data_IF_605354696753
#
_entry.id   IF_605354696753
#
_cell.length_a   1.000
_cell.length_b   1.000
_cell.length_c   1.000
_cell.angle_alpha   90.00
_cell.angle_beta   90.00
_cell.angle_gamma   90.00
#
_symmetry.space_group_name_H-M   'P 1'
#
loop_
_entity.id
_entity.type
_entity.pdbx_description
1 polymer ?
#
# COMPACT_ATOMS: atom_id res chain seq x y z
N UNK A 1 -10.51 25.39 -62.79
CA UNK A 1 -10.57 24.44 -61.89
C UNK A 1 -9.94 24.99 -60.26
N UNK A 2 -11.51 24.94 -59.71
CA UNK A 2 -11.36 25.72 -58.40
C UNK A 2 -11.35 23.73 -57.36
N UNK A 3 -9.86 23.67 -56.57
CA UNK A 3 -10.21 22.72 -55.55
C UNK A 3 -10.55 23.34 -54.34
N UNK A 4 -12.27 22.79 -53.72
CA UNK A 4 -12.37 22.73 -52.72
C UNK A 4 -11.81 22.06 -51.61
N UNK A 5 -10.69 22.28 -50.95
CA UNK A 5 -10.16 21.46 -49.66
C UNK A 5 -11.12 21.01 -48.61
N UNK A 6 -11.95 20.31 -48.36
CA UNK A 6 -12.65 20.49 -47.11
C UNK A 6 -11.78 19.57 -46.00
N UNK A 7 -12.02 20.55 -44.90
CA UNK A 7 -11.22 20.11 -43.66
C UNK A 7 -12.45 19.73 -42.59
N UNK A 8 -12.05 18.55 -42.78
CA UNK A 8 -12.78 17.16 -41.64
C UNK A 8 -12.22 17.85 -39.88
N UNK A 9 -12.92 18.68 -39.71
CA UNK A 9 -12.90 18.88 -38.12
C UNK A 9 -13.46 17.39 -37.17
N UNK A 10 -12.41 16.69 -36.74
CA UNK A 10 -11.89 15.98 -35.89
C UNK A 10 -12.85 15.99 -34.33
N UNK A 11 -13.70 16.30 -34.50
CA UNK A 11 -14.42 16.57 -32.99
C UNK A 11 -13.76 15.61 -32.04
N UNK A 12 -13.27 15.56 -31.45
CA UNK A 12 -13.22 13.94 -30.11
C UNK A 12 -14.03 14.65 -29.25
N UNK A 13 -15.16 14.20 -29.54
CA UNK A 13 -15.79 13.88 -27.71
C UNK A 13 -15.22 13.19 -26.98
N UNK A 14 -14.27 14.15 -26.16
CA UNK A 14 -14.27 13.20 -25.13
C UNK A 14 -15.67 13.29 -23.63
N UNK A 15 -15.98 11.77 -24.11
CA UNK A 15 -17.26 11.56 -23.14
C UNK A 15 -16.81 12.02 -21.27
N UNK A 16 -17.36 12.96 -20.69
CA UNK A 16 -16.79 13.60 -19.38
C UNK A 16 -17.44 11.87 -18.69
N UNK A 17 -16.35 11.22 -18.30
CA UNK A 17 -16.11 10.26 -16.97
C UNK A 17 -16.86 11.29 -16.05
N UNK A 18 -17.96 10.42 -15.39
CA UNK A 18 -18.93 10.85 -14.67
C UNK A 18 -17.95 10.91 -13.00
N UNK A 19 -17.41 11.78 -12.50
CA UNK A 19 -16.87 11.74 -10.95
C UNK A 19 -18.16 10.73 -9.92
N UNK A 20 -17.44 10.34 -9.51
CA UNK A 20 -17.92 9.57 -8.44
C UNK A 20 -17.57 9.99 -6.84
N UNK A 21 -18.49 10.09 -5.89
CA UNK A 21 -18.22 10.45 -4.72
C UNK A 21 -17.43 9.27 -3.95
N UNK A 22 -16.34 9.58 -2.99
CA UNK A 22 -15.33 8.22 -2.23
C UNK A 22 -16.19 7.18 -1.75
N UNK A 23 -17.23 7.29 -1.34
CA UNK A 23 -18.28 6.31 -0.96
C UNK A 23 -18.87 5.41 -1.82
N UNK A 24 -18.71 5.54 -2.93
CA UNK A 24 -19.07 4.94 -4.28
C UNK A 24 -18.01 4.08 -4.83
N UNK A 25 -16.73 4.48 -4.78
CA UNK A 25 -15.43 3.82 -4.66
C UNK A 25 -15.15 2.53 -3.82
N UNK A 26 -15.65 1.51 -4.74
CA UNK A 26 -15.04 0.01 -3.68
C UNK A 26 -13.74 0.52 -3.76
N UNK A 27 -12.84 -0.04 -2.62
CA UNK A 27 -11.01 0.18 -2.51
C UNK A 27 -10.68 -0.57 -1.23
N UNK A 28 -10.09 -1.71 -1.38
CA UNK A 28 -9.44 -2.08 -0.36
C UNK A 28 -8.12 -1.54 0.14
N UNK A 29 -7.26 -0.88 1.03
CA UNK A 29 -6.23 -0.79 0.76
C UNK A 29 -5.47 0.51 0.09
N UNK A 30 -6.50 1.56 0.60
CA UNK A 30 -6.30 3.30 -0.38
C UNK A 30 -5.24 4.13 -0.01
N UNK A 31 -4.28 4.15 -0.81
CA UNK A 31 -3.27 5.16 -1.12
C UNK A 31 -3.51 6.35 -1.88
N UNK A 32 -2.97 7.73 -1.08
CA UNK A 32 -3.55 8.78 -1.79
C UNK A 32 -2.61 9.99 -1.67
N UNK A 33 -1.86 9.76 -2.80
CA UNK A 33 -0.71 10.69 -3.43
C UNK A 33 -1.25 12.04 -3.67
N UNK A 34 -0.86 13.42 -2.70
CA UNK A 34 -0.95 14.43 -3.18
C UNK A 34 -0.08 15.65 -3.61
N UNK A 35 -0.48 15.63 -4.90
CA UNK A 35 0.54 15.78 -6.05
C UNK A 35 0.65 18.02 -5.86
N UNK A 36 0.79 18.65 -5.24
CA UNK A 36 0.91 19.67 -4.90
C UNK A 36 1.72 20.80 -5.94
N UNK A 37 2.21 20.03 -7.00
CA UNK A 37 2.84 20.57 -8.15
C UNK A 37 1.19 20.68 -9.61
N UNK A 38 0.66 19.73 -9.46
CA UNK A 38 -0.62 19.77 -10.14
C UNK A 38 -1.94 20.35 -9.53
N UNK A 39 -1.78 20.26 -8.73
CA UNK A 39 -3.33 20.71 -7.42
C UNK A 39 -3.96 19.39 -7.72
N UNK A 40 -3.41 18.03 -7.44
CA UNK A 40 -4.37 17.03 -7.61
C UNK A 40 -4.21 15.92 -6.67
N UNK A 41 -4.81 15.21 -6.15
CA UNK A 41 -4.69 13.98 -5.66
C UNK A 41 -4.97 13.23 -6.43
N UNK A 42 -4.22 11.90 -6.25
CA UNK A 42 -4.57 10.46 -7.05
C UNK A 42 -4.84 9.31 -6.10
N UNK A 43 -5.61 8.74 -6.22
CA UNK A 43 -5.96 7.61 -5.46
C UNK A 43 -5.60 6.17 -5.77
N UNK A 44 -5.23 5.33 -5.18
CA UNK A 44 -4.52 3.96 -6.16
C UNK A 44 -5.10 2.60 -5.40
N UNK A 45 -5.65 1.82 -6.44
CA UNK A 45 -6.23 0.44 -5.99
C UNK A 45 -5.96 -0.31 -6.65
N UNK A 46 -5.94 -1.59 -5.98
CA UNK A 46 -5.53 -2.75 -6.98
C UNK A 46 -6.62 -3.13 -7.72
N UNK A 47 -6.67 -3.75 -9.16
CA UNK A 47 -7.38 -4.38 -9.98
C UNK A 47 -6.91 -5.68 -10.67
N UNK A 48 -7.80 -6.36 -11.91
CA UNK A 48 -7.59 -7.41 -12.93
C UNK A 48 -7.54 -6.90 -14.21
N UNK A 49 -7.01 -7.17 -15.05
CA UNK A 49 -7.60 -7.36 -16.38
C UNK A 49 -7.32 -8.69 -17.50
N UNK A 50 -7.80 -9.03 -17.88
CA UNK A 50 -7.71 -9.65 -19.39
C UNK A 50 -6.46 -9.34 -19.94
N UNK A 51 -5.63 -9.88 -20.19
CA UNK A 51 -4.42 -9.03 -21.49
C UNK A 51 -4.62 -9.76 -22.31
N UNK A 52 -4.07 -9.28 -23.70
CA UNK A 52 -4.36 -9.58 -25.12
C UNK A 52 -3.63 -11.46 -25.60
N UNK A 53 -3.53 -11.99 -24.39
CA UNK A 53 -2.40 -13.10 -24.32
C UNK A 53 -4.04 -14.32 -23.75
N UNK A 54 -5.11 -14.05 -23.69
CA UNK A 54 -5.98 -13.95 -22.78
C UNK A 54 -6.07 -14.48 -21.33
N UNK A 55 -5.06 -14.19 -20.49
CA UNK A 55 -4.37 -14.63 -19.15
C UNK A 55 -5.39 -13.33 -18.65
N UNK A 56 -5.79 -13.73 -17.33
CA UNK A 56 -5.92 -12.58 -16.39
C UNK A 56 -5.03 -12.04 -15.38
N UNK A 57 -4.21 -10.86 -14.90
CA UNK A 57 -3.18 -10.29 -14.75
C UNK A 57 -3.42 -9.30 -14.06
N UNK A 58 -2.73 -9.18 -12.66
CA UNK A 58 -2.77 -7.97 -11.67
C UNK A 58 -2.57 -6.96 -12.03
N UNK A 59 -2.82 -5.61 -11.44
CA UNK A 59 -2.27 -4.24 -11.89
C UNK A 59 -2.91 -3.22 -11.37
N UNK A 60 -2.95 -1.98 -11.59
CA UNK A 60 -3.53 -0.74 -10.80
C UNK A 60 -3.90 0.40 -11.73
N UNK A 61 -5.27 0.67 -10.79
CA UNK A 61 -5.71 1.56 -11.80
C UNK A 61 -5.59 3.43 -10.59
N UNK A 62 -5.83 4.08 -11.01
CA UNK A 62 -5.65 5.23 -10.19
C UNK A 62 -6.65 5.88 -10.65
N UNK A 63 -7.43 6.75 -9.29
CA UNK A 63 -8.96 7.98 -10.02
C UNK A 63 -7.86 9.39 -9.16
N UNK A 64 -8.30 10.58 -9.44
CA UNK A 64 -7.88 11.57 -9.38
C UNK A 64 -9.23 12.82 -9.18
N UNK A 65 -8.53 13.52 -8.14
CA UNK A 65 -9.63 14.22 -7.75
C UNK A 65 -8.71 15.82 -7.21
N UNK A 66 -9.83 17.06 -7.06
CA UNK A 66 -9.13 18.01 -6.90
C UNK A 66 -9.45 18.43 -5.56
N UNK A 67 -10.34 17.85 -4.75
CA UNK A 67 -11.30 18.55 -3.08
C UNK A 67 -11.76 17.10 -2.44
N UNK A 68 -11.10 15.78 -2.83
CA UNK A 68 -11.41 14.62 -1.75
C UNK A 68 -12.44 13.88 -1.84
N UNK A 69 -13.76 14.76 -2.34
CA UNK A 69 -15.20 14.44 -2.76
C UNK A 69 -15.33 13.87 -3.88
N UNK A 70 -15.11 14.39 -5.06
CA UNK A 70 -15.35 14.08 -5.97
C UNK A 70 -14.14 13.32 -7.08
N UNK A 71 -14.36 12.14 -7.06
CA UNK A 71 -13.13 11.08 -8.27
C UNK A 71 -13.18 10.84 -9.76
N UNK A 72 -12.58 11.34 -10.74
CA UNK A 72 -12.53 10.98 -11.90
C UNK A 72 -11.73 10.23 -11.99
N UNK A 73 -12.14 8.67 -13.05
CA UNK A 73 -11.30 7.42 -13.10
C UNK A 73 -12.30 5.88 -12.88
N UNK A 74 -12.26 5.39 -12.99
CA UNK A 74 -10.48 4.87 -13.25
C UNK A 74 -9.84 4.86 -14.24
N UNK A 75 -8.96 4.97 -14.01
CA UNK A 75 -7.84 4.70 -14.99
C UNK A 75 -6.94 3.74 -15.25
N UNK A 76 -6.39 3.06 -15.74
CA UNK A 76 -5.49 2.13 -15.77
C UNK A 76 -3.84 2.55 -15.99
N UNK A 77 -3.06 2.47 -14.74
CA UNK A 77 -1.64 3.22 -14.48
C UNK A 77 -0.40 2.03 -14.54
N UNK A 78 -0.57 0.80 -14.11
CA UNK A 78 0.28 -0.50 -14.14
C UNK A 78 -0.43 -1.59 -14.61
N UNK A 79 0.53 -2.32 -15.55
CA UNK A 79 -0.06 -3.89 -15.78
C UNK A 79 0.96 -4.58 -15.36
N UNK A 80 0.97 -6.49 -14.71
CA UNK A 80 2.09 -6.94 -14.65
C UNK A 80 2.70 -7.88 -15.96
N UNK A 81 3.50 -7.47 -16.36
CA UNK A 81 4.15 -8.02 -17.78
C UNK A 81 4.02 -9.30 -17.69
N UNK A 82 4.17 -10.10 -19.32
CA UNK A 82 3.68 -11.18 -19.20
C UNK A 82 5.11 -11.84 -18.48
N UNK A 83 6.17 -11.40 -18.54
CA UNK A 83 7.44 -12.54 -18.12
C UNK A 83 7.96 -11.56 -17.26
N UNK A 84 7.32 -11.19 -16.15
CA UNK A 84 7.25 -10.77 -14.91
C UNK A 84 7.46 -12.20 -13.91
N UNK A 85 8.45 -12.25 -13.15
CA UNK A 85 8.33 -13.97 -11.92
C UNK A 85 7.05 -14.01 -11.67
N UNK A 86 6.58 -13.60 -10.95
CA UNK A 86 5.00 -13.20 -10.20
C UNK A 86 3.94 -12.60 -11.38
N UNK A 87 2.88 -12.84 -11.35
CA UNK A 87 2.19 -12.44 -12.89
C UNK A 87 0.80 -12.51 -12.12
N UNK A 88 0.23 -13.01 -10.75
CA UNK A 88 -1.04 -12.51 -9.91
C UNK A 88 -1.57 -11.83 -9.86
N UNK A 89 -2.64 -11.56 -8.39
CA UNK A 89 -3.00 -10.59 -8.38
C UNK A 89 -1.86 -9.12 -7.46
N UNK A 90 -2.31 -8.48 -8.14
CA UNK A 90 -1.78 -7.13 -7.24
C UNK A 90 -2.47 -6.35 -5.94
N UNK A 91 -2.11 -6.04 -5.04
CA UNK A 91 -2.47 -5.22 -3.55
C UNK A 91 -1.69 -4.38 -3.05
N UNK A 92 -2.55 -3.49 -2.36
CA UNK A 92 -1.57 -2.90 -1.69
C UNK A 92 -0.54 -1.36 -2.26
N UNK A 93 -1.30 -1.28 -3.78
CA UNK A 93 -0.14 0.04 -3.99
C UNK A 93 -0.11 1.21 -3.42
N UNK A 94 1.49 1.22 -3.33
CA UNK A 94 1.72 2.57 -2.77
C UNK A 94 2.50 3.46 -3.54
N UNK A 95 2.35 5.04 -3.64
CA UNK A 95 2.90 5.55 -5.13
C UNK A 95 3.96 7.03 -4.46
N UNK A 96 4.77 6.69 -4.05
CA UNK A 96 5.89 7.66 -3.78
C UNK A 96 7.18 8.41 -5.05
N UNK A 97 7.10 9.88 -4.38
CA UNK A 97 7.92 10.66 -5.64
C UNK A 97 9.33 10.98 -4.42
N UNK A 98 10.14 10.26 -5.28
CA UNK A 98 11.91 10.20 -5.16
C UNK A 98 12.79 10.56 -6.31
N UNK A 99 13.20 11.58 -5.99
CA UNK A 99 14.54 12.19 -7.00
C UNK A 99 13.75 12.36 -8.12
N UNK A 100 12.64 13.03 -7.94
CA UNK A 100 12.24 13.79 -9.07
C UNK A 100 10.81 12.82 -10.39
N UNK A 101 11.17 11.13 -9.74
CA UNK A 101 10.62 10.47 -10.57
C UNK A 101 9.34 9.65 -9.62
N UNK A 102 8.24 9.34 -9.88
CA UNK A 102 7.01 8.31 -9.30
C UNK A 102 7.86 6.92 -9.30
N UNK A 103 7.54 6.30 -7.47
CA UNK A 103 7.82 4.98 -7.47
C UNK A 103 6.90 4.01 -7.27
N UNK A 104 6.24 3.22 -7.50
CA UNK A 104 5.50 2.38 -6.83
C UNK A 104 5.73 1.14 -6.48
N UNK A 105 5.26 0.92 -4.38
CA UNK A 105 5.77 -0.13 -3.89
C UNK A 105 4.45 -0.98 -3.89
N UNK A 106 3.98 -2.33 -4.64
CA UNK A 106 3.22 -3.31 -5.03
C UNK A 106 3.47 -4.55 -4.62
N UNK A 107 2.14 -5.33 -4.00
CA UNK A 107 2.29 -6.88 -3.73
C UNK A 107 2.10 -7.80 -4.62
N UNK A 108 3.17 -8.29 -5.20
CA UNK A 108 2.72 -9.23 -6.69
C UNK A 108 2.44 -10.39 -5.95
N UNK A 109 1.55 -11.14 -6.51
CA UNK A 109 1.33 -12.37 -5.79
C UNK A 109 1.66 -13.25 -6.94
N UNK A 110 1.76 -14.62 -6.69
CA UNK A 110 1.86 -15.77 -7.97
C UNK A 110 0.30 -17.23 -6.79
N UNK A 111 0.04 -18.02 -7.68
CA UNK A 111 -1.01 -19.26 -7.75
C UNK A 111 0.04 -20.40 -7.03
N UNK A 112 1.43 -20.22 -7.67
CA UNK A 112 2.38 -21.31 -7.21
C UNK A 112 2.48 -21.66 -5.82
N UNK A 113 2.34 -22.41 -5.56
CA UNK A 113 2.43 -23.34 -4.39
C UNK A 113 3.76 -23.54 -3.60
N UNK A 114 4.39 -23.23 -2.75
CA UNK A 114 6.21 -23.67 -3.35
C UNK A 114 6.46 -24.94 -2.11
N UNK A 115 5.45 -24.59 -0.97
CA UNK A 115 5.27 -25.39 -0.07
C UNK A 115 4.00 -25.88 0.67
N UNK A 116 3.68 -27.46 0.39
CA UNK A 116 2.46 -27.71 1.21
C UNK A 116 2.19 -27.17 2.44
N UNK A 117 0.79 -26.72 2.64
CA UNK A 117 0.70 -25.74 4.36
C UNK A 117 -0.23 -27.56 5.01
N UNK A 118 -0.10 -27.20 6.24
CA UNK A 118 -0.77 -27.91 7.71
C UNK A 118 -2.43 -28.18 7.18
N UNK A 119 -2.66 -28.86 7.35
CA UNK A 119 -4.37 -28.81 7.53
C UNK A 119 -5.13 -28.15 8.38
N UNK A 120 -6.01 -27.18 7.37
CA UNK A 120 -6.73 -25.85 7.57
C UNK A 120 -5.92 -24.88 7.86
N UNK A 121 -4.43 -24.49 7.17
CA UNK A 121 -4.11 -23.22 7.46
C UNK A 121 -3.78 -23.14 5.65
N UNK A 122 -3.67 -21.66 5.84
CA UNK A 122 -3.44 -21.38 4.30
C UNK A 122 -2.53 -21.57 3.35
N UNK A 123 -2.69 -21.26 2.15
CA UNK A 123 -1.82 -21.85 1.35
C UNK A 123 -0.40 -20.93 1.25
N UNK A 124 1.02 -21.65 1.35
CA UNK A 124 2.10 -21.11 1.12
C UNK A 124 2.42 -20.89 -0.46
N UNK A 125 1.81 -19.39 -0.98
CA UNK A 125 2.65 -18.85 -2.24
C UNK A 125 3.32 -17.77 -2.41
N UNK A 126 3.98 -17.52 -3.54
CA UNK A 126 5.43 -17.08 -3.35
C UNK A 126 4.21 -15.14 -3.88
N UNK A 127 4.59 -14.28 -3.35
CA UNK A 127 4.48 -13.36 -3.03
C UNK A 127 5.70 -12.09 -2.43
N UNK A 128 5.65 -10.84 -3.03
CA UNK A 128 6.55 -10.35 -2.55
C UNK A 128 6.23 -8.38 -2.88
N UNK A 129 6.62 -7.38 -2.33
CA UNK A 129 6.93 -6.52 -2.76
C UNK A 129 7.67 -6.06 -4.12
N UNK A 130 7.23 -5.82 -5.10
CA UNK A 130 7.66 -5.32 -6.22
C UNK A 130 7.63 -3.59 -7.11
N UNK A 131 8.94 -3.36 -6.54
CA UNK A 131 9.00 -1.90 -7.41
C UNK A 131 8.47 -1.68 -8.94
N UNK A 132 8.43 -0.75 -9.23
CA UNK A 132 7.60 0.00 -10.41
C UNK A 132 7.94 1.68 -10.19
N UNK A 133 8.33 1.98 -11.93
CA UNK A 133 8.65 3.54 -11.99
C UNK A 133 7.99 4.07 -12.51
N UNK A 134 7.69 5.45 -13.04
CA UNK A 134 6.75 6.04 -14.17
C UNK A 134 7.25 7.65 -13.44
N UNK A 135 7.17 8.67 -15.13
CA UNK A 135 7.67 9.75 -14.97
C UNK A 135 6.62 10.50 -14.55
N UNK A 136 5.01 9.93 -14.23
CA UNK A 136 3.93 10.68 -14.22
C UNK A 136 3.28 9.84 -12.81
N UNK A 137 2.47 10.36 -11.99
CA UNK A 137 1.86 9.66 -11.12
C UNK A 137 0.78 9.24 -11.98
N UNK A 138 0.08 9.69 -13.06
CA UNK A 138 -0.53 8.80 -14.25
C UNK A 138 0.15 7.29 -14.53
N UNK A 139 1.22 7.07 -14.54
CA UNK A 139 2.02 6.59 -15.15
C UNK A 139 2.37 6.33 -16.41
N UNK A 140 2.39 5.31 -17.42
CA UNK A 140 2.49 3.75 -17.25
C UNK A 140 3.82 3.69 -16.24
N UNK A 141 3.11 2.97 -15.15
CA UNK A 141 4.37 2.57 -14.31
C UNK A 141 4.76 1.27 -15.06
N UNK A 142 6.31 0.82 -14.94
CA UNK A 142 7.09 -0.23 -15.26
C UNK A 142 7.94 -0.72 -14.35
N UNK A 143 7.58 -2.18 -14.01
CA UNK A 143 8.73 -2.59 -13.21
C UNK A 143 10.11 -2.26 -13.47
N UNK A 144 11.01 -2.28 -12.20
CA UNK A 144 12.22 -1.74 -12.00
C UNK A 144 13.04 -3.04 -12.10
N UNK A 145 12.77 -3.91 -12.00
CA UNK A 145 13.28 -5.48 -12.37
C UNK A 145 12.38 -6.40 -12.63
N UNK A 146 12.32 -7.99 -12.76
CA UNK A 146 11.74 -8.84 -13.12
C UNK A 146 10.93 -9.74 -11.94
N UNK A 147 11.56 -9.35 -10.80
CA UNK A 147 11.61 -9.87 -9.83
C UNK A 147 11.27 -8.79 -8.24
N UNK A 148 10.84 -9.50 -7.22
CA UNK A 148 10.38 -8.84 -5.96
C UNK A 148 11.67 -8.02 -5.35
N UNK A 149 11.41 -7.20 -4.61
CA UNK A 149 12.43 -6.24 -4.15
C UNK A 149 13.12 -6.89 -2.81
N UNK A 150 11.57 -7.74 -2.42
CA UNK A 150 11.48 -8.24 -0.82
C UNK A 150 12.38 -9.93 -0.87
N UNK A 151 12.56 -10.57 0.01
CA UNK A 151 13.29 -12.04 0.12
C UNK A 151 12.56 -12.97 -1.08
N UNK A 152 12.76 -13.86 -1.90
CA UNK A 152 12.14 -14.43 -2.79
C UNK A 152 11.60 -15.75 -1.74
N UNK A 153 11.71 -15.84 -0.93
CA UNK A 153 11.92 -17.14 -0.33
C UNK A 153 10.84 -16.55 1.28
N UNK A 154 10.62 -15.66 1.02
CA UNK A 154 9.37 -14.81 2.08
C UNK A 154 7.86 -14.69 1.37
N UNK A 155 6.91 -14.87 2.11
CA UNK A 155 5.91 -14.68 1.95
C UNK A 155 5.38 -13.19 2.34
N UNK A 156 6.19 -11.93 1.69
CA UNK A 156 6.41 -10.54 2.02
C UNK A 156 4.89 -9.58 1.32
N UNK A 157 4.74 -8.91 1.88
CA UNK A 157 3.71 -7.58 1.84
C UNK A 157 3.70 -6.21 1.74
N UNK A 158 2.91 -5.63 1.33
CA UNK A 158 2.54 -4.11 1.96
C UNK A 158 3.84 -3.45 2.53
N UNK A 159 5.06 -3.20 1.37
CA UNK A 159 6.77 -2.23 1.37
C UNK A 159 6.08 -0.83 1.16
N UNK A 160 6.26 -0.27 2.21
CA UNK A 160 6.28 1.29 2.43
C UNK A 160 8.38 2.06 1.58
N UNK A 161 7.70 3.02 1.37
CA UNK A 161 9.18 3.81 1.42
C UNK A 161 9.21 4.87 2.72
N UNK A 162 10.51 4.36 3.00
CA UNK A 162 11.21 5.78 3.92
C UNK A 162 12.49 6.04 3.30
N UNK A 163 12.53 7.20 3.58
CA UNK A 163 14.04 7.74 3.22
C UNK A 163 14.04 8.80 4.27
N UNK A 164 15.62 8.31 5.20
CA UNK A 164 16.65 8.84 5.99
C UNK A 164 17.85 8.93 5.76
N UNK A 165 18.44 10.56 5.89
CA UNK A 165 19.63 10.54 5.86
C UNK A 165 19.89 10.15 4.63
N UNK A 166 19.10 10.93 3.55
CA UNK A 166 19.27 10.56 2.06
C UNK A 166 19.57 9.22 1.56
N UNK A 167 19.10 7.91 2.89
CA UNK A 167 19.25 6.61 2.42
C UNK A 167 17.79 6.25 2.81
N UNK A 168 17.09 5.30 1.14
CA UNK A 168 16.26 5.11 1.13
C UNK A 168 16.23 3.40 1.70
N UNK A 169 15.18 3.18 2.55
CA UNK A 169 14.43 1.86 3.34
C UNK A 169 13.01 1.51 2.14
N UNK A 170 12.83 0.51 2.56
CA UNK A 170 11.71 -0.62 2.34
C UNK A 170 11.77 -0.70 3.54
N UNK A 171 9.88 -0.50 4.60
CA UNK A 171 9.68 -1.05 5.67
C UNK A 171 8.05 -2.02 5.06
N UNK A 172 8.51 -3.42 5.16
CA UNK A 172 7.45 -4.27 4.62
C UNK A 172 7.23 -5.12 6.01
N UNK A 173 6.05 -6.21 5.55
CA UNK A 173 5.75 -7.19 6.66
C UNK A 173 6.03 -8.17 5.73
N UNK A 174 6.49 -9.30 7.10
CA UNK A 174 6.58 -10.76 6.87
C UNK A 174 5.36 -11.48 7.29
N UNK A 175 4.69 -12.15 6.08
CA UNK A 175 3.22 -12.36 6.70
C UNK A 175 3.15 -13.60 7.67
N UNK A 176 1.89 -13.42 8.40
CA UNK A 176 1.83 -14.67 9.45
C UNK A 176 1.44 -15.82 8.61
N UNK A 177 1.42 -16.29 7.67
CA UNK A 177 1.29 -17.42 7.11
C UNK A 177 2.17 -17.86 6.79
N UNK A 178 3.43 -17.43 6.96
CA UNK A 178 4.33 -18.18 7.23
C UNK A 178 5.30 -18.33 8.35
N UNK A 179 4.85 -17.40 9.16
CA UNK A 179 5.31 -17.17 10.37
C UNK A 179 4.88 -17.39 11.57
N UNK A 180 3.59 -17.87 11.37
CA UNK A 180 2.06 -17.39 12.26
C UNK A 180 2.03 -16.09 12.84
N UNK A 181 2.90 -15.34 13.81
CA UNK A 181 3.12 -14.30 14.16
C UNK A 181 4.00 -13.48 13.15
N UNK A 182 2.99 -12.60 12.61
CA UNK A 182 4.23 -12.20 11.40
C UNK A 182 4.66 -11.02 11.71
N UNK A 183 6.04 -10.41 10.87
CA UNK A 183 6.49 -9.31 11.75
C UNK A 183 6.62 -8.04 10.63
N UNK A 184 7.01 -7.04 11.16
CA UNK A 184 7.46 -6.01 10.40
C UNK A 184 9.10 -6.12 10.25
N UNK A 185 9.62 -5.83 9.00
CA UNK A 185 10.86 -5.95 8.35
C UNK A 185 11.51 -4.39 7.83
N UNK A 186 12.84 -4.07 7.83
CA UNK A 186 13.67 -2.85 7.25
C UNK A 186 14.22 -3.63 6.32
N UNK A 187 14.62 -3.22 5.69
CA UNK A 187 15.69 -3.36 4.29
C UNK A 187 15.90 -2.13 3.93
N UNK A 188 17.38 -1.49 3.77
CA UNK A 188 17.94 -0.84 2.78
C UNK A 188 18.14 -1.07 1.45
N UNK A 189 17.74 -0.27 0.81
CA UNK A 189 17.47 0.02 -0.94
C UNK A 189 18.47 0.47 -1.36
N UNK A 190 19.07 0.29 -2.68
CA UNK A 190 20.03 0.93 -3.52
C UNK A 190 19.20 2.28 -3.71
N UNK A 191 20.53 3.40 -4.00
CA UNK A 191 19.59 4.98 -4.33
C UNK A 191 18.87 5.02 -5.46
N UNK A 192 18.55 4.26 -6.59
CA UNK A 192 18.16 4.19 -7.40
C UNK A 192 16.46 3.33 -6.95
N UNK A 193 16.38 2.83 -5.93
CA UNK A 193 15.26 1.84 -5.65
C UNK A 193 15.19 0.85 -6.39
N UNK A 194 15.85 -0.19 -7.56
CA UNK A 194 16.03 -1.23 -8.32
C UNK A 194 16.13 -2.32 -7.40
N UNK A 195 16.64 -2.22 -6.15
CA UNK A 195 16.98 -3.76 -5.52
C UNK A 195 17.15 -3.19 -3.69
N UNK A 196 16.89 -4.22 -3.06
CA UNK A 196 17.47 -4.29 -2.01
C UNK A 196 18.70 -4.21 -1.82
N UNK A 197 19.09 -3.54 -1.02
CA UNK A 197 21.02 -3.32 -0.48
C UNK A 197 21.88 -4.12 0.64
N UNK A 198 20.64 -5.14 1.14
CA UNK A 198 21.00 -6.02 2.51
C UNK A 198 19.79 -6.82 2.53
N UNK A 199 20.48 -7.11 3.89
CA UNK A 199 19.19 -8.26 4.23
C UNK A 199 18.38 -7.65 5.22
N UNK A 200 16.90 -8.11 5.28
CA UNK A 200 16.22 -7.30 6.02
C UNK A 200 16.23 -7.66 7.73
N UNK A 201 16.13 -6.46 8.56
CA UNK A 201 15.59 -6.44 9.83
C UNK A 201 14.39 -6.58 10.39
N UNK A 202 14.18 -7.47 11.45
CA UNK A 202 13.13 -7.43 11.98
C UNK A 202 13.32 -6.53 12.80
N UNK A 203 11.88 -5.40 12.78
CA UNK A 203 11.45 -4.42 13.75
C UNK A 203 10.93 -4.99 14.62
N UNK A 204 9.61 -5.64 14.72
CA UNK A 204 8.80 -6.29 15.56
C UNK A 204 7.95 -7.25 15.68
N UNK A 205 7.62 -8.16 16.17
CA UNK A 205 6.30 -8.63 16.01
C UNK A 205 5.02 -8.15 16.11
N UNK A 206 3.96 -8.87 15.35
CA UNK A 206 2.10 -8.34 15.51
C UNK A 206 1.95 -8.71 17.05
N UNK A 207 2.60 -9.87 17.89
CA UNK A 207 1.87 -10.24 18.80
C UNK A 207 2.71 -9.01 20.10
N UNK A 208 3.77 -8.05 19.55
CA UNK A 208 4.32 -7.13 20.66
C UNK A 208 3.39 -6.39 21.42
N UNK A 209 2.32 -5.90 20.74
CA UNK A 209 1.77 -4.82 21.52
C UNK A 209 0.52 -5.81 22.13
N UNK A 210 -0.28 -5.39 23.43
CA UNK A 210 -1.08 -5.87 23.80
C UNK A 210 -2.83 -5.61 22.94
N UNK A 211 -2.60 -4.75 22.83
CA UNK A 211 -3.98 -4.90 21.89
C UNK A 211 -4.49 -5.55 20.02
N UNK A 212 -3.05 -6.04 20.16
CA UNK A 212 -3.09 -7.24 19.31
C UNK A 212 -3.56 -8.03 19.61
N UNK A 213 -4.77 -8.77 19.40
CA UNK A 213 -4.95 -10.11 20.34
C UNK A 213 -4.97 -11.60 19.11
N UNK A 214 -4.48 -11.59 17.83
CA UNK A 214 -3.99 -12.76 17.04
C UNK A 214 -5.67 -13.23 17.39
N UNK A 215 -5.37 -13.66 16.00
CA UNK A 215 -6.57 -14.88 15.49
C UNK A 215 -6.09 -16.34 16.16
N UNK A 216 -7.33 -16.93 16.49
CA UNK A 216 -7.46 -18.34 16.60
C UNK A 216 -8.01 -19.26 15.88
N UNK A 217 -7.07 -20.10 15.45
CA UNK A 217 -7.61 -21.75 14.69
C UNK A 217 -7.68 -22.72 15.68
N UNK A 218 -9.15 -23.62 14.89
CA UNK A 218 -8.88 -25.02 15.08
C UNK A 218 -8.06 -26.12 15.15
N UNK A 219 -7.77 -26.65 15.61
CA UNK A 219 -7.08 -28.71 15.27
C UNK A 219 -5.81 -28.21 15.65
N UNK A 220 -4.97 -27.57 16.77
CA UNK A 220 -3.58 -27.19 16.88
C UNK A 220 -2.86 -26.18 16.53
N UNK A 221 -3.32 -25.34 15.49
CA UNK A 221 -3.00 -24.54 14.74
C UNK A 221 -2.66 -23.27 15.66
N UNK A 222 -1.58 -22.84 14.97
CA UNK A 222 -0.92 -21.61 15.57
C UNK A 222 -1.75 -20.29 15.93
N UNK A 223 -2.12 -19.37 16.65
CA UNK A 223 -2.57 -18.34 16.50
C UNK A 223 -1.67 -17.62 15.78
N UNK A 224 -2.47 -16.56 15.12
CA UNK A 224 -1.92 -15.97 14.02
C UNK A 224 -2.23 -14.49 14.41
N UNK A 225 -1.14 -13.76 14.26
CA UNK A 225 -0.79 -12.09 14.65
C UNK A 225 -0.30 -11.60 13.02
N UNK A 226 -1.53 -10.91 12.70
CA UNK A 226 -1.34 -10.31 11.11
C UNK A 226 -0.32 -9.22 11.76
N UNK A 227 0.20 -8.81 10.50
CA UNK A 227 1.28 -7.79 10.39
C UNK A 227 0.32 -6.91 8.39
N UNK A 228 0.00 -5.92 9.05
CA UNK A 228 -0.37 -5.00 7.74
C UNK A 228 0.08 -3.88 7.65
N UNK A 229 0.10 -2.97 6.23
CA UNK A 229 -0.20 -1.54 5.95
C UNK A 229 0.60 -0.94 6.69
N UNK A 230 2.39 -0.86 6.74
CA UNK A 230 2.65 -0.22 7.49
C UNK A 230 3.32 1.04 6.75
N UNK A 231 2.76 2.42 7.34
CA UNK A 231 3.08 3.27 7.22
C UNK A 231 4.22 4.42 7.79
N UNK A 232 4.80 5.01 7.81
CA UNK A 232 6.06 5.80 8.68
C UNK A 232 5.70 7.64 8.49
N UNK A 233 5.68 7.74 9.61
CA UNK A 233 5.45 9.53 10.00
C UNK A 233 6.08 10.15 10.57
N UNK A 234 6.51 11.16 10.51
CA UNK A 234 7.80 12.09 11.43
C UNK A 234 6.89 13.12 11.76
N UNK A 235 6.55 13.05 13.09
CA UNK A 235 5.69 14.27 13.69
C UNK A 235 6.54 15.59 13.93
N UNK A 236 5.98 16.55 13.89
CA UNK A 236 6.34 18.19 14.46
C UNK A 236 7.38 18.25 15.52
N UNK A 237 7.49 17.11 16.28
CA UNK A 237 8.99 17.51 17.20
C UNK A 237 10.40 16.72 16.80
N UNK A 238 9.87 15.52 15.69
CA UNK A 238 11.06 14.89 15.26
C UNK A 238 10.67 13.49 15.50
N UNK A 239 9.93 13.19 16.39
CA UNK A 239 9.63 11.68 16.07
C UNK A 239 9.48 10.64 15.43
N UNK A 240 10.08 9.83 15.09
CA UNK A 240 9.36 8.57 13.72
C UNK A 240 8.14 7.58 14.49
N UNK A 241 7.25 7.91 13.88
CA UNK A 241 6.15 6.72 14.12
C UNK A 241 6.17 6.20 13.04
N UNK A 242 5.60 4.64 13.52
CA UNK A 242 5.08 3.86 12.59
C UNK A 242 2.83 3.52 12.66
N UNK A 243 2.48 3.86 11.81
CA UNK A 243 0.97 3.27 12.07
C UNK A 243 0.98 1.54 11.07
N UNK A 244 0.37 0.80 11.69
CA UNK A 244 0.67 -0.55 10.76
C UNK A 244 -0.91 -1.19 11.67
N UNK A 245 -0.99 -2.43 10.91
CA UNK A 245 -2.50 -2.66 10.89
C UNK A 245 -2.67 -4.14 11.65
N UNK A 246 -3.54 -4.44 12.69
CA UNK A 246 -3.76 -5.70 13.11
C UNK A 246 -5.30 -5.97 13.31
N UNK A 247 -5.26 -7.27 14.35
CA UNK A 247 -6.73 -7.72 14.48
C UNK A 247 -6.55 -7.16 16.45
N UNK A 248 -7.82 -6.38 16.45
CA UNK A 248 -7.78 -5.89 18.45
C UNK A 248 -9.50 -6.64 18.37
N UNK A 249 -9.14 -7.28 19.48
CA UNK A 249 -10.80 -8.42 19.69
C UNK A 249 -11.68 -8.52 18.79
N UNK A 250 -10.99 -9.25 17.43
CA UNK A 250 -11.54 -9.34 16.68
C UNK A 250 -12.11 -8.54 15.33
N UNK A 251 -11.96 -7.16 15.59
CA UNK A 251 -11.94 -6.04 15.35
C UNK A 251 -10.75 -5.32 14.00
N UNK A 252 -10.35 -5.30 13.13
CA UNK A 252 -9.45 -4.98 12.26
C UNK A 252 -9.27 -3.56 12.30
N UNK A 253 -7.77 -3.32 12.96
CA UNK A 253 -7.67 -1.89 13.62
C UNK A 253 -5.79 -1.59 13.14
N UNK A 254 -5.82 -0.18 13.51
CA UNK A 254 -4.79 0.46 13.20
C UNK A 254 -3.88 0.49 14.94
N UNK A 255 -2.49 0.25 14.84
CA UNK A 255 -1.68 0.87 16.26
C UNK A 255 -0.80 1.18 15.88
N UNK A 256 -0.18 2.04 16.55
CA UNK A 256 0.66 3.54 16.52
C UNK A 256 2.04 2.38 17.38
N UNK A 257 3.52 2.46 16.74
CA UNK A 257 4.43 2.03 17.15
C UNK A 257 5.70 3.71 17.18
N UNK A 258 6.54 3.63 18.20
CA UNK A 258 7.36 4.91 17.90
C UNK A 258 9.15 4.54 17.76
N UNK A 259 9.84 4.80 17.28
CA UNK A 259 11.03 4.21 17.08
C UNK A 259 11.44 5.19 18.46
N UNK A 260 12.40 4.33 19.33
CA UNK A 260 12.97 5.33 20.66
C UNK A 260 14.43 5.71 19.94
N UNK A 261 15.20 5.45 18.69
CA UNK A 261 16.20 6.47 18.43
C UNK A 261 15.76 7.51 17.37
N UNK A 262 14.94 7.44 16.78
CA UNK A 262 14.12 8.02 15.81
C UNK A 262 14.69 7.87 14.34
N UNK A 263 15.35 6.43 14.46
CA UNK A 263 16.01 6.24 13.16
C UNK A 263 14.44 4.57 12.94
N UNK A 264 14.71 4.44 11.92
CA UNK A 264 14.13 3.08 10.96
C UNK A 264 14.04 1.85 11.88
N UNK A 265 15.61 1.50 12.01
CA UNK A 265 15.83 0.97 12.39
C UNK A 265 15.53 -0.11 13.76
N UNK A 266 15.11 1.61 14.46
CA UNK A 266 14.61 1.53 16.27
C UNK A 266 15.59 1.60 16.80
N UNK A 267 15.21 0.71 18.30
CA UNK A 267 14.19 -0.10 18.77
C UNK A 267 12.60 0.08 18.41
N UNK A 268 11.57 -0.34 18.15
CA UNK A 268 10.39 0.38 18.25
C UNK A 268 9.48 -0.05 19.58
N UNK A 269 8.64 0.70 20.04
CA UNK A 269 7.73 0.93 20.85
C UNK A 269 6.64 0.71 20.79
N UNK A 270 5.60 0.32 20.94
CA UNK A 270 4.13 -0.27 21.04
C UNK A 270 3.70 1.18 21.50
N UNK A 271 2.57 1.45 21.08
CA UNK A 271 1.66 2.44 21.81
C UNK A 271 0.86 1.29 22.75
N UNK A 272 -0.15 1.69 23.80
CA UNK A 272 -0.80 0.78 24.55
C UNK A 272 -2.31 1.13 23.85
N UNK A 273 -2.24 1.62 23.40
CA UNK A 273 -3.94 1.71 22.35
C UNK A 273 -3.93 1.83 21.39
N UNK A 274 -4.44 1.15 20.19
CA UNK A 274 -4.84 1.36 18.86
C UNK A 274 -5.50 2.88 18.76
N UNK A 275 -4.85 3.67 17.18
CA UNK A 275 -5.63 4.69 16.87
C UNK A 275 -6.51 4.64 16.45
N UNK A 276 -7.32 3.56 15.84
CA UNK A 276 -8.67 2.92 15.04
C UNK A 276 -8.81 1.78 15.46
N UNK A 277 -9.94 1.33 15.56
CA UNK A 277 -10.94 0.26 16.31
C UNK A 277 -11.93 0.21 15.68
N UNK A 278 -12.46 -0.16 14.51
CA UNK A 278 -13.60 0.07 14.03
C UNK A 278 -14.19 -0.86 12.66
N UNK A 279 -13.11 -2.17 12.94
CA UNK A 279 -13.53 -3.14 11.67
C UNK A 279 -12.63 -1.72 10.05
N UNK A 280 -11.85 -1.51 10.03
CA UNK A 280 -11.07 -0.99 9.13
C UNK A 280 -9.29 -0.69 9.43
N UNK A 281 -9.07 -0.52 8.58
CA UNK A 281 -7.67 -0.65 8.14
C UNK A 281 -6.82 -0.45 7.15
N UNK A 282 -5.36 -0.62 7.32
CA UNK A 282 -4.33 -1.01 6.40
C UNK A 282 -4.12 0.67 6.12
N UNK A 283 -4.01 1.79 7.01
CA UNK A 283 -4.15 3.23 6.72
C UNK A 283 -2.88 3.95 6.41
N UNK A 284 -2.75 4.70 5.43
CA UNK A 284 -1.89 5.67 5.27
C UNK A 284 -2.43 7.14 5.55
N UNK A 285 -1.12 7.73 5.93
CA UNK A 285 -0.75 9.35 5.97
C UNK A 285 -0.73 10.39 5.22
N UNK A 286 -1.44 11.50 4.77
CA UNK A 286 -1.18 12.33 3.83
C UNK A 286 -1.24 14.01 4.42
N UNK A 287 -0.97 14.72 3.90
CA UNK A 287 -0.97 16.38 4.02
C UNK A 287 -1.97 16.50 3.04
N UNK A 288 -2.85 17.43 3.02
CA UNK A 288 -4.07 17.57 2.16
C UNK A 288 -3.13 18.45 1.25
N UNK A 289 -3.48 19.71 0.06
CA UNK A 289 -3.07 20.28 -0.77
C UNK A 289 -2.89 21.86 0.20
N UNK A 290 -4.04 21.90 1.07
CA UNK A 290 -4.02 22.89 1.76
C UNK A 290 -3.29 23.42 3.36
N UNK A 291 -3.09 21.87 3.44
CA UNK A 291 -1.29 21.33 4.83
C UNK A 291 -2.72 20.95 5.76
N UNK A 292 -3.69 20.56 5.61
CA UNK A 292 -4.35 19.59 6.80
C UNK A 292 -3.76 18.34 7.04
N UNK A 293 -3.76 18.10 7.69
CA UNK A 293 -3.32 16.39 8.47
C UNK A 293 -4.18 14.99 7.83
N UNK A 294 -4.41 14.20 7.12
CA UNK A 294 -5.40 13.48 7.33
C UNK A 294 -4.62 11.74 7.46
N UNK A 295 -6.04 10.93 7.62
CA UNK A 295 -5.49 9.28 8.14
C UNK A 295 -6.60 8.81 6.31
N UNK A 296 -5.72 7.87 5.97
CA UNK A 296 -7.16 7.62 4.72
C UNK A 296 -6.90 5.81 4.98
N UNK A 297 -7.74 5.58 5.21
CA UNK A 297 -8.03 3.91 5.24
C UNK A 297 -9.13 3.10 4.84
N UNK A 298 -9.19 1.71 4.18
CA UNK A 298 -10.34 0.85 4.18
C UNK A 298 -11.57 0.91 5.36
N UNK A 299 -12.71 0.63 4.87
CA UNK A 299 -13.53 0.49 6.20
C UNK A 299 -14.85 0.43 5.63
N UNK A 300 -15.63 -1.13 5.97
CA UNK A 300 -15.34 -2.17 6.39
C UNK A 300 -13.90 -2.90 5.85
N UNK A 301 -13.23 -3.63 6.63
CA UNK A 301 -12.10 -4.76 6.42
C UNK A 301 -13.03 -6.17 6.28
N UNK A 302 -14.05 -6.02 6.60
CA UNK A 302 -15.06 -7.11 6.04
C UNK A 302 -17.15 -6.88 6.33
N UNK A 303 -17.49 -7.64 5.56
CA UNK A 303 -17.46 -8.24 4.77
C UNK A 303 -16.53 -7.62 2.79
N UNK A 304 -15.76 -8.92 2.42
CA UNK A 304 -14.90 -8.46 1.28
C UNK A 304 -15.98 -8.35 0.27
N UNK A 305 -15.49 -6.90 -0.23
CA UNK A 305 -15.92 -6.56 -1.65
C UNK A 305 -17.29 -5.41 -1.21
N UNK A 306 -17.30 -5.19 0.16
CA UNK A 306 -17.63 -3.57 1.15
C UNK A 306 -16.87 -2.60 1.16
N UNK A 307 -15.58 -2.86 0.98
CA UNK A 307 -14.76 -1.80 1.63
C UNK A 307 -14.65 -0.38 0.92
N UNK A 308 -14.29 0.35 1.25
CA UNK A 308 -14.77 1.89 0.97
C UNK A 308 -13.56 2.83 1.94
N UNK A 309 -12.58 3.59 0.94
CA UNK A 309 -11.76 4.58 1.41
C UNK A 309 -12.91 5.69 2.44
N UNK A 310 -12.35 5.37 3.79
CA UNK A 310 -12.42 6.49 4.74
C UNK A 310 -11.10 7.86 5.46
N UNK A 311 -11.52 8.71 5.14
CA UNK A 311 -10.88 10.00 5.48
C UNK A 311 -10.98 10.57 6.56
N UNK A 312 -9.97 10.64 7.64
CA UNK A 312 -10.12 10.87 9.10
C UNK A 312 -9.04 12.37 8.97
N UNK A 313 -9.88 13.03 9.43
CA UNK A 313 -8.78 14.09 10.53
C UNK A 313 -7.66 14.08 11.26
N UNK A 314 -6.38 13.83 11.30
CA UNK A 314 -5.40 13.53 11.95
C UNK A 314 -4.75 14.64 13.04
N UNK A 315 -4.37 14.63 13.98
CA UNK A 315 -3.68 15.34 15.07
C UNK A 315 -2.33 15.11 15.16
N UNK A 316 -1.54 15.80 14.71
CA UNK A 316 -0.36 15.50 15.16
C UNK A 316 0.26 16.51 16.42
N UNK A 317 0.32 15.54 17.46
CA UNK A 317 0.58 16.20 19.13
C UNK A 317 1.93 16.74 19.27
N UNK A 318 2.73 16.20 18.25
CA UNK A 318 3.95 16.14 18.43
C UNK A 318 4.85 15.12 19.17
N UNK A 319 3.73 14.09 20.08
CA UNK A 319 4.39 13.36 20.39
C UNK A 319 3.70 11.91 19.76
N UNK A 320 2.27 12.05 19.52
CA UNK A 320 1.67 10.94 18.81
C UNK A 320 0.94 11.49 17.65
N UNK A 321 -0.25 10.43 17.34
CA UNK A 321 -0.91 11.04 16.37
C UNK A 321 -2.39 10.22 17.34
N UNK A 322 -3.71 11.55 16.62
CA UNK A 322 -5.02 11.61 17.37
C UNK A 322 -6.24 11.47 16.32
N UNK A 323 -6.66 10.78 16.06
CA UNK A 323 -8.03 11.44 15.16
C UNK A 323 -9.10 12.36 15.87
N UNK A 324 -9.58 12.70 15.13
CA UNK A 324 -10.57 14.13 15.40
C UNK A 324 -11.86 13.71 15.01
#
# INVERSE_FOLDING_TARGET
MKFITSFLLFCCCVCPMLAKELGEINIRDPFILADSVNGVYYMYRSSSARMSDGKVRGGVEAFRSRDLNDWEGPVRVMDIPADNALTGSVWAPEVHRYNGRYYMFATVNSDIEWKKAQEGWGKYTWRGTQIFSADTPEGPFVPMGRYVATPMDWMALDGTLWVENGKPYMVFCHEWLQTADGTMEAVELLPDLSAAAGEPQTLFCGSAPQWSTGLAHSGGLPTAYITDGCFLYRTKTGKLLMIWSSFSNGDYAIGVAESVTGSVRGPWRQQEKPLFVKNGGHGMIFKTLDGGLRLVLHQPNSPSGAERARIFELEDTGDTLLLK
#
